data_IF_474144631828
#
_entry.id   IF_474144631828
#
_cell.length_a   1.000
_cell.length_b   1.000
_cell.length_c   1.000
_cell.angle_alpha   90.00
_cell.angle_beta   90.00
_cell.angle_gamma   90.00
#
_symmetry.space_group_name_H-M   'P 1'
#
loop_
_entity.id
_entity.type
_entity.pdbx_description
1 polymer ?
#
# COMPACT_ATOMS: atom_id res chain seq x y z
N UNK A 1 29.83 38.55 18.06
CA UNK A 1 28.55 38.18 18.83
C UNK A 1 27.76 38.94 18.08
N UNK A 2 26.52 38.36 17.87
CA UNK A 2 25.84 36.96 17.37
C UNK A 2 24.97 36.94 16.09
N UNK A 3 24.41 36.24 15.78
CA UNK A 3 24.20 36.10 14.13
C UNK A 3 22.55 36.48 13.96
N UNK A 4 22.52 37.01 13.24
CA UNK A 4 21.34 37.34 12.34
C UNK A 4 20.95 36.43 11.01
N UNK A 5 20.22 35.43 11.78
CA UNK A 5 19.92 34.07 11.14
C UNK A 5 18.64 34.69 10.35
N UNK A 6 18.64 34.97 8.92
CA UNK A 6 17.51 35.20 7.84
C UNK A 6 17.14 33.79 7.89
N UNK A 7 15.94 33.48 7.91
CA UNK A 7 15.09 31.93 7.79
C UNK A 7 14.19 32.86 6.71
N UNK A 8 14.54 33.08 5.48
CA UNK A 8 13.43 33.44 4.11
C UNK A 8 12.05 32.00 4.33
N UNK A 9 11.00 32.44 4.88
CA UNK A 9 9.77 31.37 4.88
C UNK A 9 9.24 32.11 3.63
N UNK A 10 9.79 30.66 2.68
CA UNK A 10 9.09 30.59 1.49
C UNK A 10 7.77 30.64 1.97
N UNK A 11 7.05 31.91 0.95
CA UNK A 11 5.23 31.27 1.09
C UNK A 11 4.86 30.64 0.43
N UNK A 12 3.28 29.87 1.17
CA UNK A 12 3.14 28.65 0.51
C UNK A 12 1.91 29.16 -0.63
N UNK A 13 2.21 28.26 -1.88
CA UNK A 13 1.30 28.56 -3.32
C UNK A 13 0.01 28.10 -2.72
N UNK A 14 -0.63 29.18 -3.02
CA UNK A 14 -2.53 28.81 -3.26
C UNK A 14 -2.64 27.41 -3.54
N UNK A 15 -3.69 26.66 -2.74
CA UNK A 15 -4.31 25.62 -3.21
C UNK A 15 -5.26 26.42 -4.59
N UNK A 16 -4.71 25.63 -5.68
CA UNK A 16 -5.40 25.85 -7.07
C UNK A 16 -6.75 24.80 -6.97
N UNK A 17 -7.75 24.81 -6.41
CA UNK A 17 -9.24 24.21 -6.50
C UNK A 17 -9.42 24.01 -7.86
N UNK A 18 -8.94 23.02 -8.64
CA UNK A 18 -9.57 22.58 -9.74
C UNK A 18 -11.54 21.69 -10.11
N UNK A 19 -11.71 23.06 -10.25
CA UNK A 19 -12.90 22.75 -10.23
C UNK A 19 -12.64 21.55 -11.43
N UNK A 20 -13.34 20.44 -11.59
CA UNK A 20 -13.75 19.55 -12.25
C UNK A 20 -14.70 19.40 -13.04
N UNK A 21 -14.18 20.15 -14.38
CA UNK A 21 -14.96 19.74 -15.87
C UNK A 21 -14.37 18.26 -16.42
N UNK A 22 -15.18 16.90 -16.41
CA UNK A 22 -15.35 16.49 -16.84
C UNK A 22 -15.43 16.59 -18.65
N UNK A 23 -14.17 16.25 -19.10
CA UNK A 23 -13.73 15.76 -20.72
C UNK A 23 -12.81 15.14 -21.03
N UNK A 24 -13.34 14.10 -22.25
CA UNK A 24 -12.86 13.03 -22.78
C UNK A 24 -11.18 13.13 -23.25
N UNK A 25 -10.80 11.65 -23.29
CA UNK A 25 -9.00 11.39 -22.88
C UNK A 25 -8.73 12.00 -24.73
N UNK A 26 -8.20 12.98 -24.97
CA UNK A 26 -7.14 13.32 -26.12
C UNK A 26 -5.61 12.72 -25.57
N UNK A 27 -5.11 12.01 -26.58
CA UNK A 27 -3.65 11.21 -26.15
C UNK A 27 -2.42 12.08 -25.47
N UNK A 28 -2.87 12.81 -24.23
CA UNK A 28 -1.78 13.62 -23.61
C UNK A 28 -0.26 12.91 -23.76
N UNK A 29 0.82 13.57 -24.36
CA UNK A 29 1.98 12.55 -24.37
C UNK A 29 2.27 13.38 -23.00
N UNK A 30 2.30 12.07 -22.61
CA UNK A 30 2.12 11.74 -20.82
C UNK A 30 3.58 12.01 -20.79
N UNK A 31 4.04 13.21 -20.16
CA UNK A 31 5.41 14.11 -19.73
C UNK A 31 5.86 12.79 -18.91
N UNK A 32 6.90 12.17 -19.06
CA UNK A 32 7.43 10.85 -18.21
C UNK A 32 7.24 11.42 -17.03
N UNK A 33 6.19 10.37 -16.46
CA UNK A 33 5.98 10.63 -14.66
C UNK A 33 7.78 10.27 -14.21
N UNK A 34 8.33 11.26 -13.76
CA UNK A 34 9.60 11.09 -12.85
C UNK A 34 9.27 9.62 -11.66
N UNK A 35 9.70 8.41 -12.07
CA UNK A 35 9.91 7.42 -10.93
C UNK A 35 10.65 7.64 -10.21
N UNK A 36 10.02 7.51 -8.76
CA UNK A 36 10.78 7.19 -7.53
C UNK A 36 12.19 6.44 -7.68
N UNK A 37 12.01 5.43 -8.81
CA UNK A 37 12.76 4.19 -8.98
C UNK A 37 13.93 4.23 -9.83
N UNK A 38 15.27 4.53 -9.42
CA UNK A 38 16.25 4.06 -10.36
C UNK A 38 16.05 2.96 -11.98
N UNK A 39 16.32 2.84 -12.99
CA UNK A 39 16.44 2.43 -13.65
C UNK A 39 17.82 1.47 -13.48
N UNK A 40 17.79 -0.15 -13.78
CA UNK A 40 18.31 -0.69 -13.47
C UNK A 40 19.65 -0.70 -13.65
N UNK A 41 20.27 0.30 -14.42
CA UNK A 41 21.84 0.20 -15.06
C UNK A 41 22.45 1.31 -13.75
N UNK A 42 21.74 2.14 -13.41
CA UNK A 42 21.36 3.37 -12.77
C UNK A 42 21.90 2.53 -11.49
N UNK A 43 21.16 1.73 -11.20
CA UNK A 43 21.20 1.06 -9.77
C UNK A 43 22.66 0.02 -9.50
N UNK A 44 22.93 -0.49 -10.28
CA UNK A 44 23.86 -1.20 -10.61
C UNK A 44 25.21 -0.10 -10.64
N UNK A 45 25.23 0.51 -11.14
CA UNK A 45 26.51 1.98 -11.57
C UNK A 45 26.13 2.57 -10.21
N UNK A 46 25.47 2.85 -9.22
CA UNK A 46 25.30 3.31 -7.91
C UNK A 46 25.00 4.94 -8.51
N UNK A 47 24.58 5.51 -9.54
CA UNK A 47 24.93 6.67 -10.02
C UNK A 47 23.27 7.58 -10.05
N UNK A 48 23.63 8.94 -10.27
CA UNK A 48 22.02 9.29 -10.54
C UNK A 48 21.29 9.29 -11.49
N UNK A 49 19.73 8.70 -11.48
CA UNK A 49 19.03 8.51 -11.95
C UNK A 49 17.68 9.33 -12.83
N UNK A 50 17.97 10.21 -13.92
CA UNK A 50 16.52 10.93 -14.06
C UNK A 50 15.31 10.67 -13.89
N UNK A 51 14.75 9.27 -14.20
CA UNK A 51 13.57 8.72 -13.28
C UNK A 51 12.82 8.78 -14.07
N UNK A 52 12.80 9.37 -15.75
CA UNK A 52 12.63 9.38 -16.73
C UNK A 52 13.14 8.01 -17.58
N UNK A 53 12.29 7.43 -18.96
CA UNK A 53 12.66 6.44 -20.00
C UNK A 53 13.00 6.92 -20.81
N UNK A 54 13.83 7.10 -21.81
CA UNK A 54 15.22 6.68 -21.05
C UNK A 54 15.95 7.42 -19.76
N UNK A 55 16.65 7.35 -19.40
CA UNK A 55 17.11 7.99 -18.26
C UNK A 55 18.54 9.04 -18.88
N UNK A 56 18.64 10.42 -18.50
CA UNK A 56 19.80 10.97 -18.83
C UNK A 56 21.08 10.02 -19.13
N UNK A 57 21.28 9.65 -17.95
CA UNK A 57 22.85 8.78 -17.78
C UNK A 57 22.65 7.62 -18.87
N UNK A 58 21.52 6.46 -19.40
CA UNK A 58 21.51 5.62 -19.88
C UNK A 58 21.64 6.44 -21.57
N UNK A 59 20.86 7.42 -21.55
CA UNK A 59 20.83 8.26 -23.00
C UNK A 59 22.32 8.49 -23.43
N UNK A 60 22.89 9.15 -22.58
CA UNK A 60 24.72 9.60 -22.16
C UNK A 60 25.81 8.06 -22.73
N UNK A 61 25.18 7.12 -22.43
CA UNK A 61 26.11 5.98 -22.22
C UNK A 61 25.86 4.86 -23.25
N UNK A 62 24.50 4.81 -24.07
CA UNK A 62 23.71 4.62 -25.10
C UNK A 62 23.43 2.81 -24.33
N UNK A 63 23.59 2.97 -22.90
CA UNK A 63 22.83 1.62 -22.52
C UNK A 63 21.03 1.58 -22.14
N UNK A 64 21.28 0.37 -22.13
CA UNK A 64 19.50 -0.37 -21.96
C UNK A 64 19.28 0.56 -20.83
N UNK A 65 17.41 1.55 -20.86
CA UNK A 65 16.96 1.57 -19.31
C UNK A 65 15.87 0.71 -19.81
N UNK A 66 15.96 0.13 -18.20
CA UNK A 66 15.23 -0.78 -18.00
C UNK A 66 14.40 -0.15 -16.81
N UNK A 67 13.31 -0.20 -16.10
CA UNK A 67 12.52 0.03 -15.09
C UNK A 67 12.17 -1.07 -14.65
N UNK A 68 12.63 -1.71 -13.45
CA UNK A 68 12.08 -2.82 -12.67
C UNK A 68 11.39 -2.54 -11.84
N UNK A 69 9.85 -2.87 -12.31
CA UNK A 69 8.85 -2.27 -10.80
C UNK A 69 9.08 -3.84 -9.69
N UNK A 70 9.01 -4.57 -10.26
CA UNK A 70 8.85 -6.04 -9.58
C UNK A 70 10.29 -5.81 -8.54
N UNK A 71 11.80 -5.17 -8.61
CA UNK A 71 12.44 -4.85 -7.61
C UNK A 71 12.25 -3.78 -6.50
N UNK A 72 11.42 -3.55 -6.50
CA UNK A 72 10.72 -2.34 -5.33
C UNK A 72 10.36 -3.27 -4.32
N UNK A 73 11.55 -3.85 -3.47
CA UNK A 73 11.18 -4.72 -2.18
C UNK A 73 10.30 -4.06 -1.46
N UNK A 74 10.08 -2.68 -1.59
CA UNK A 74 8.87 -1.86 -0.57
C UNK A 74 7.41 -2.54 -0.99
N UNK A 75 7.15 -1.86 -2.36
CA UNK A 75 6.15 -2.25 -2.94
C UNK A 75 5.58 -3.94 -2.77
N UNK A 76 6.73 -4.64 -2.91
CA UNK A 76 6.55 -6.01 -2.70
C UNK A 76 6.33 -6.60 -1.46
N UNK A 77 6.64 -5.64 -0.27
CA UNK A 77 5.79 -6.21 1.04
C UNK A 77 4.82 -5.50 1.26
N UNK A 78 4.34 -4.44 0.55
CA UNK A 78 3.29 -3.92 1.11
C UNK A 78 2.02 -4.61 0.46
N UNK A 79 2.42 -5.24 -1.24
CA UNK A 79 1.44 -6.08 -1.52
C UNK A 79 1.47 -7.47 -1.13
N UNK A 80 1.97 -7.69 -0.33
CA UNK A 80 2.24 -9.06 0.60
C UNK A 80 1.75 -8.75 1.77
N UNK A 81 1.50 -7.80 2.69
CA UNK A 81 0.75 -7.59 3.53
C UNK A 81 -0.70 -7.43 3.30
N UNK A 82 -0.95 -6.61 2.36
CA UNK A 82 -2.22 -6.62 1.78
C UNK A 82 -2.90 -7.97 1.45
N UNK A 83 -2.08 -9.01 0.69
CA UNK A 83 -2.54 -10.29 0.28
C UNK A 83 -2.59 -11.43 1.85
N UNK A 84 -1.90 -11.27 2.80
CA UNK A 84 -1.85 -11.64 4.03
C UNK A 84 -3.09 -11.01 5.03
N UNK A 85 -3.32 -9.71 4.40
CA UNK A 85 -4.43 -9.45 5.60
C UNK A 85 -5.72 -9.54 5.06
N UNK A 86 -5.63 -10.00 3.50
CA UNK A 86 -7.22 -10.24 2.96
C UNK A 86 -7.32 -11.87 3.02
N UNK A 87 -6.62 -12.67 3.11
CA UNK A 87 -6.58 -13.93 2.99
C UNK A 87 -6.77 -14.19 5.18
N UNK A 88 -6.15 -13.60 5.68
CA UNK A 88 -6.94 -13.99 7.67
C UNK A 88 -8.34 -13.46 7.02
N UNK A 89 -8.79 -12.21 6.73
CA UNK A 89 -10.28 -11.92 6.44
C UNK A 89 -11.09 -12.77 6.00
N UNK A 90 -10.55 -13.64 5.00
CA UNK A 90 -11.50 -14.38 4.19
C UNK A 90 -11.45 -15.65 5.38
N UNK A 91 -10.78 -16.39 5.84
CA UNK A 91 -10.48 -17.47 6.81
C UNK A 91 -11.56 -17.17 8.37
N UNK A 92 -11.53 -15.59 8.71
CA UNK A 92 -12.16 -15.32 9.58
C UNK A 92 -14.25 -15.34 9.24
N UNK A 93 -14.36 -15.06 7.63
CA UNK A 93 -15.43 -14.89 7.61
C UNK A 93 -16.06 -15.98 6.86
N UNK A 94 -15.07 -17.14 6.52
CA UNK A 94 -15.25 -18.66 6.19
C UNK A 94 -15.44 -19.48 7.43
N UNK A 95 -15.05 -19.12 8.56
CA UNK A 95 -15.26 -19.58 9.63
C UNK A 95 -16.85 -19.09 10.63
N UNK A 96 -17.01 -18.14 10.79
CA UNK A 96 -18.27 -17.43 10.79
C UNK A 96 -19.54 -17.50 10.07
N UNK A 97 -19.40 -18.47 8.49
CA UNK A 97 -20.11 -18.85 7.82
C UNK A 97 -20.40 -20.81 7.91
N UNK A 98 -19.65 -21.21 8.51
CA UNK A 98 -18.93 -22.52 9.07
C UNK A 98 -19.90 -22.64 10.44
N UNK A 99 -19.37 -22.18 11.03
CA UNK A 99 -20.22 -21.64 12.63
C UNK A 99 -21.69 -21.64 12.81
N UNK A 100 -22.72 -20.39 11.77
CA UNK A 100 -23.97 -20.33 11.29
C UNK A 100 -24.27 -21.32 10.99
N UNK A 101 -23.61 -22.02 9.98
CA UNK A 101 -24.48 -23.57 9.06
C UNK A 101 -24.31 -24.82 9.47
N UNK A 102 -23.01 -24.76 10.90
CA UNK A 102 -23.06 -26.48 11.14
C UNK A 102 -23.06 -26.49 12.75
N UNK A 103 -22.52 -24.71 13.38
CA UNK A 103 -22.69 -25.25 14.61
C UNK A 103 -24.29 -25.35 15.34
N UNK A 104 -23.71 -25.42 16.55
CA UNK A 104 -25.42 -25.87 17.37
C UNK A 104 -25.55 -23.99 18.01
N UNK A 105 -27.01 -24.36 18.05
CA UNK A 105 -27.89 -22.88 19.07
C UNK A 105 -26.95 -22.72 19.96
N UNK A 106 -25.88 -23.41 20.69
CA UNK A 106 -25.02 -23.03 21.66
C UNK A 106 -24.03 -22.44 21.19
N UNK A 107 -23.22 -23.15 20.33
CA UNK A 107 -22.17 -22.26 19.37
C UNK A 107 -22.47 -20.97 19.00
N UNK A 108 -23.72 -21.00 18.41
CA UNK A 108 -24.05 -19.15 18.15
C UNK A 108 -24.08 -18.69 18.93
N UNK A 109 -24.61 -19.37 20.37
CA UNK A 109 -24.87 -18.39 21.54
C UNK A 109 -23.92 -18.16 22.34
N UNK A 110 -22.48 -18.87 22.24
CA UNK A 110 -21.57 -18.60 22.98
C UNK A 110 -20.88 -17.52 21.95
N UNK A 111 -20.67 -17.75 20.77
CA UNK A 111 -20.36 -16.49 19.80
C UNK A 111 -20.37 -15.68 19.62
N UNK A 112 -21.90 -15.37 20.19
CA UNK A 112 -22.57 -13.79 20.22
C UNK A 112 -22.28 -13.29 21.18
N UNK A 113 -22.59 -13.82 22.83
CA UNK A 113 -22.07 -13.46 23.79
C UNK A 113 -20.44 -13.24 23.89
N UNK A 114 -19.56 -14.11 23.49
CA UNK A 114 -17.99 -13.52 23.52
C UNK A 114 -17.86 -11.83 22.40
N UNK A 115 -18.38 -11.78 21.47
CA UNK A 115 -18.35 -10.19 20.59
C UNK A 115 -19.23 -9.76 21.57
N UNK A 116 -20.10 -9.87 21.90
CA UNK A 116 -20.77 -8.82 23.05
C UNK A 116 -19.90 -8.41 24.32
N UNK A 117 -18.58 -9.12 24.61
CA UNK A 117 -18.03 -8.67 25.91
C UNK A 117 -16.97 -8.01 25.64
N UNK A 118 -16.27 -8.32 24.05
CA UNK A 118 -15.52 -7.41 23.44
C UNK A 118 -15.55 -5.97 23.71
N UNK A 119 -14.34 -4.74 24.16
CA UNK A 119 -14.42 -3.73 24.28
C UNK A 119 -14.25 -2.85 22.81
N UNK A 120 -13.99 -3.68 21.79
CA UNK A 120 -14.03 -2.94 20.57
C UNK A 120 -14.13 -3.94 19.15
N UNK A 121 -14.29 -3.70 17.94
CA UNK A 121 -14.70 -4.27 16.95
C UNK A 121 -12.81 -5.16 16.54
N UNK A 122 -11.33 -3.72 16.68
CA UNK A 122 -10.53 -4.73 16.77
C UNK A 122 -10.93 -6.33 17.54
N UNK A 123 -11.11 -5.91 18.92
CA UNK A 123 -10.65 -6.71 20.14
C UNK A 123 -11.79 -8.27 19.59
N UNK A 124 -13.01 -7.62 18.87
CA UNK A 124 -13.58 -9.00 18.33
C UNK A 124 -13.22 -9.49 17.06
N UNK A 125 -12.38 -9.24 16.45
CA UNK A 125 -11.36 -9.87 15.15
C UNK A 125 -10.11 -10.14 15.62
N UNK A 126 -9.61 -10.21 16.62
CA UNK A 126 -8.86 -10.75 17.53
C UNK A 126 -9.05 -12.28 18.02
N UNK A 127 -10.54 -11.71 18.40
CA UNK A 127 -10.67 -13.33 19.07
C UNK A 127 -11.49 -14.40 18.45
N UNK A 128 -12.01 -13.42 17.63
CA UNK A 128 -12.29 -14.62 16.00
C UNK A 128 -10.89 -15.24 15.48
N UNK A 129 -9.87 -14.44 14.92
CA UNK A 129 -8.24 -15.37 14.64
C UNK A 129 -7.87 -16.28 15.49
N UNK A 130 -8.20 -15.94 16.66
CA UNK A 130 -7.65 -17.16 17.55
C UNK A 130 -8.70 -18.41 17.69
N UNK A 131 -10.18 -17.96 17.83
CA UNK A 131 -10.94 -18.78 17.65
C UNK A 131 -10.79 -20.13 16.38
N UNK A 132 -10.61 -19.25 15.21
CA UNK A 132 -10.00 -19.87 13.93
C UNK A 132 -8.49 -21.29 14.12
N UNK A 133 -7.64 -20.55 14.52
CA UNK A 133 -6.36 -21.77 15.54
C UNK A 133 -6.73 -22.06 15.81
N UNK A 134 -7.52 -22.65 16.78
CA UNK A 134 -8.08 -24.24 17.68
C UNK A 134 -9.19 -25.00 16.70
N UNK A 135 -9.06 -24.87 15.78
CA UNK A 135 -10.50 -25.46 14.50
C UNK A 135 -9.89 -26.74 13.89
N UNK A 136 -8.17 -25.92 13.64
CA UNK A 136 -7.37 -27.16 12.96
C UNK A 136 -6.66 -27.82 13.34
N UNK A 137 -7.54 -28.92 14.40
CA UNK A 137 -6.93 -30.25 15.08
C UNK A 137 -8.09 -31.59 14.48
#
# INVERSE_FOLDING_TARGET
MSNNTGYSLRPLAPLISHSDQQQNPEPKTQLPRKRNLACTSCQAKRTKCSGSAPCQQCTASKTECIFDLCKDKRRKLALRAALDDAQKSREILTDLIRTLRCGTDEDIRNLRESIQHTSSIQEAILYLELLHLTNED
#
